data_IF_926272171134
#
_entry.id   IF_926272171134
#
_cell.length_a   1.000
_cell.length_b   1.000
_cell.length_c   1.000
_cell.angle_alpha   90.00
_cell.angle_beta   90.00
_cell.angle_gamma   90.00
#
_symmetry.space_group_name_H-M   'P 1'
#
loop_
_entity.id
_entity.type
_entity.pdbx_description
1 polymer ?
#
# COMPACT_ATOMS: atom_id res chain seq x y z
N UNK A 1 7.99 20.54 10.81
CA UNK A 1 7.26 19.81 9.91
C UNK A 1 6.23 20.21 9.05
N UNK A 2 6.54 20.21 7.68
CA UNK A 2 5.65 20.72 7.06
C UNK A 2 4.07 19.57 6.93
N UNK A 3 2.98 20.53 7.30
CA UNK A 3 1.49 19.80 7.36
C UNK A 3 0.95 19.33 6.13
N UNK A 4 0.86 17.99 6.07
CA UNK A 4 0.18 17.79 4.67
C UNK A 4 -1.49 18.07 4.55
N UNK A 5 -1.72 18.84 3.75
CA UNK A 5 -2.92 19.27 3.61
C UNK A 5 -3.84 18.62 2.82
N UNK A 6 -4.58 17.49 2.63
CA UNK A 6 -5.21 16.63 1.58
C UNK A 6 -6.32 17.79 1.04
N UNK A 7 -6.50 17.85 -0.07
CA UNK A 7 -7.77 18.49 -0.41
C UNK A 7 -8.97 17.78 -0.81
N UNK A 8 -9.66 18.47 -0.94
CA UNK A 8 -11.29 17.20 -1.62
C UNK A 8 -10.76 16.33 -2.46
N UNK A 9 -10.22 16.97 -3.64
CA UNK A 9 -9.70 16.26 -5.29
C UNK A 9 -8.93 15.27 -4.78
N UNK A 10 -7.79 15.51 -3.82
CA UNK A 10 -7.07 14.48 -3.62
C UNK A 10 -7.76 13.32 -2.48
N UNK A 11 -8.91 13.49 -1.51
CA UNK A 11 -9.81 12.33 -1.22
C UNK A 11 -10.43 11.80 -2.28
N UNK A 12 -10.83 12.33 -3.70
CA UNK A 12 -11.41 11.74 -4.52
C UNK A 12 -10.74 10.68 -5.51
N UNK A 13 -9.47 11.37 -5.49
CA UNK A 13 -8.02 10.73 -6.16
C UNK A 13 -7.83 9.41 -5.23
N UNK A 14 -7.93 9.93 -4.04
CA UNK A 14 -7.44 8.36 -3.02
C UNK A 14 -8.71 7.03 -2.91
N UNK A 15 -9.82 7.85 -3.02
CA UNK A 15 -10.93 7.05 -2.79
C UNK A 15 -11.29 6.35 -4.45
N UNK A 16 -11.11 7.10 -5.36
CA UNK A 16 -10.90 6.25 -6.72
C UNK A 16 -9.57 5.48 -6.65
N UNK A 17 -8.45 5.26 -6.10
CA UNK A 17 -6.99 4.32 -5.78
C UNK A 17 -7.87 3.50 -5.52
N UNK A 18 -8.53 3.56 -3.71
CA UNK A 18 -9.23 2.46 -3.33
C UNK A 18 -10.39 1.44 -3.64
N UNK A 19 -10.90 2.38 -4.69
CA UNK A 19 -11.65 1.56 -6.01
C UNK A 19 -11.08 0.58 -6.84
N UNK A 20 -9.54 0.88 -6.72
CA UNK A 20 -8.65 -0.11 -7.83
C UNK A 20 -7.42 -1.03 -6.80
N UNK A 21 -7.78 -0.59 -5.66
CA UNK A 21 -6.59 -1.58 -4.62
C UNK A 21 -7.45 -2.83 -3.63
N UNK A 22 -7.64 -3.80 -4.74
CA UNK A 22 -8.15 -5.37 -4.15
C UNK A 22 -7.32 -5.06 -2.67
N UNK A 23 -8.19 -5.86 -1.53
CA UNK A 23 -8.13 -6.59 -0.45
C UNK A 23 -6.45 -7.19 -0.64
N UNK A 24 -5.90 -7.67 -1.27
CA UNK A 24 -4.96 -8.56 -1.78
C UNK A 24 -3.38 -7.41 -1.78
N UNK A 25 -4.28 -6.13 -2.59
CA UNK A 25 -3.26 -4.92 -3.04
C UNK A 25 -2.63 -4.54 -1.67
N UNK A 26 -3.64 -4.05 -0.58
CA UNK A 26 -3.90 -3.31 0.20
C UNK A 26 -3.34 -4.50 1.37
N UNK A 27 -3.84 -4.92 1.93
CA UNK A 27 -3.03 -6.31 2.93
C UNK A 27 -1.64 -6.41 2.52
N UNK A 28 -0.88 -6.42 0.84
CA UNK A 28 0.64 -6.41 0.85
C UNK A 28 1.13 -5.49 1.06
N UNK A 29 0.59 -3.92 0.75
CA UNK A 29 0.97 -2.73 1.15
C UNK A 29 1.18 -2.33 2.71
N UNK A 30 0.24 -2.42 3.50
CA UNK A 30 0.23 -2.23 4.46
C UNK A 30 1.14 -3.21 5.43
N UNK A 31 1.30 -4.76 5.33
CA UNK A 31 2.27 -5.92 5.34
C UNK A 31 4.03 -5.27 4.95
N UNK A 32 4.01 -4.22 3.78
CA UNK A 32 5.40 -3.86 3.93
C UNK A 32 5.90 -2.47 4.77
N UNK A 33 4.59 -1.49 4.68
CA UNK A 33 4.90 -0.78 5.84
C UNK A 33 5.33 -1.20 7.12
N UNK A 34 4.59 -2.01 8.05
CA UNK A 34 4.66 -2.16 8.61
C UNK A 34 6.09 -3.54 9.25
N UNK A 35 6.67 -3.61 7.46
CA UNK A 35 8.15 -4.04 7.71
C UNK A 35 9.15 -3.09 7.59
N UNK A 36 9.09 -1.95 8.07
CA UNK A 36 9.52 -0.76 7.81
C UNK A 36 10.12 -0.49 6.10
N UNK A 37 9.17 -0.74 5.67
CA UNK A 37 9.21 -0.97 4.25
C UNK A 37 10.17 -1.91 3.27
N UNK A 38 10.00 -2.41 3.39
CA UNK A 38 10.83 -3.58 2.89
C UNK A 38 10.24 -5.36 3.11
N UNK A 39 10.58 -6.16 2.26
CA UNK A 39 10.30 -7.88 2.57
C UNK A 39 10.60 -8.56 1.54
N UNK A 40 11.35 -9.59 1.94
CA UNK A 40 11.42 -10.71 1.00
C UNK A 40 10.33 -11.30 0.35
N UNK A 41 10.10 -11.19 -0.85
CA UNK A 41 8.91 -12.06 -1.38
C UNK A 41 8.36 -13.13 -1.01
N UNK A 42 9.33 -14.42 -0.64
CA UNK A 42 9.13 -15.46 -0.02
C UNK A 42 8.39 -15.07 1.46
N UNK A 43 9.06 -14.42 2.08
CA UNK A 43 7.62 -13.42 3.03
C UNK A 43 6.36 -12.99 3.07
N UNK A 44 6.17 -12.56 2.10
CA UNK A 44 5.30 -12.11 1.44
C UNK A 44 4.19 -13.21 0.87
N UNK A 45 4.64 -13.69 0.53
CA UNK A 45 3.75 -14.88 0.08
C UNK A 45 3.51 -15.79 1.23
N UNK A 46 4.38 -16.04 2.35
CA UNK A 46 3.98 -17.15 3.42
C UNK A 46 3.34 -16.37 4.38
N UNK A 47 2.98 -14.87 4.53
CA UNK A 47 2.27 -14.15 5.77
C UNK A 47 0.91 -13.82 4.76
N UNK A 48 0.77 -13.40 3.44
CA UNK A 48 -0.81 -13.21 3.03
C UNK A 48 -1.68 -14.56 2.58
N UNK A 49 -0.66 -15.68 2.20
CA UNK A 49 -1.32 -17.14 1.99
C UNK A 49 -1.44 -17.21 0.81
N UNK A 50 -1.05 -16.96 -0.26
CA UNK A 50 -1.57 -16.96 -1.49
C UNK A 50 -0.17 -16.47 -2.45
N UNK A 51 -0.22 -17.25 -3.51
CA UNK A 51 0.99 -17.04 -4.98
C UNK A 51 0.55 -15.60 -5.32
N UNK A 52 -0.75 -15.20 -5.63
CA UNK A 52 -1.38 -14.16 -5.95
C UNK A 52 -0.67 -13.06 -5.79
N UNK A 53 0.21 -12.83 -4.72
CA UNK A 53 0.76 -11.74 -4.29
C UNK A 53 1.82 -11.39 -4.95
N UNK A 54 2.18 -12.80 -6.25
CA UNK A 54 3.30 -12.16 -7.20
C UNK A 54 2.55 -10.75 -8.37
N UNK A 55 1.64 -11.85 -9.09
CA UNK A 55 1.08 -11.03 -10.26
C UNK A 55 0.48 -9.47 -9.66
N UNK A 56 0.00 -9.38 -7.93
CA UNK A 56 -0.13 -7.85 -7.36
C UNK A 56 0.85 -7.48 -7.20
N UNK A 57 2.30 -8.13 -7.34
CA UNK A 57 3.98 -7.18 -6.91
C UNK A 57 3.91 -6.32 -8.25
N UNK A 58 3.71 -7.51 -9.22
CA UNK A 58 4.24 -6.70 -10.97
C UNK A 58 3.05 -6.24 -11.33
N UNK A 59 2.00 -5.74 -10.33
CA UNK A 59 1.04 -4.88 -10.81
C UNK A 59 1.50 -3.70 -10.27
N UNK A 60 2.36 -3.64 -9.07
CA UNK A 60 2.18 -2.49 -7.93
C UNK A 60 3.63 -1.79 -8.31
N UNK A 61 4.51 -2.57 -9.07
CA UNK A 61 5.79 -2.31 -9.31
C UNK A 61 5.41 -1.13 -10.51
N UNK A 62 4.50 -1.20 -11.58
CA UNK A 62 4.08 -0.61 -12.80
C UNK A 62 3.65 0.91 -12.09
N UNK A 63 2.85 0.22 -11.05
CA UNK A 63 2.36 1.96 -10.55
C UNK A 63 3.15 2.66 -9.76
N UNK A 64 4.49 2.16 -10.14
CA UNK A 64 5.33 2.61 -9.03
C UNK A 64 5.26 2.76 -6.82
N UNK A 65 4.77 1.43 -6.86
CA UNK A 65 3.92 1.79 -5.23
C UNK A 65 4.92 0.93 -4.89
N UNK A 66 5.76 0.04 -4.99
CA UNK A 66 6.79 -1.12 -5.09
C UNK A 66 8.18 -1.10 -6.01
N UNK A 67 8.86 -1.25 -5.57
CA UNK A 67 10.41 -1.66 -6.12
C UNK A 67 10.65 -2.84 -5.45
N UNK A 68 11.45 -3.53 -6.86
CA UNK A 68 12.20 -5.31 -6.74
C UNK A 68 13.27 -4.97 -7.19
N UNK A 69 14.59 -5.34 -5.28
CA UNK A 69 15.63 -5.45 -5.82
C UNK A 69 15.84 -6.61 -5.27
N UNK A 70 16.66 -8.06 -6.42
CA UNK A 70 16.27 -9.25 -6.09
C UNK A 70 15.24 -9.85 -5.78
N UNK A 71 15.84 -10.46 -4.51
CA UNK A 71 13.85 -11.23 -4.14
C UNK A 71 13.67 -10.22 -3.00
N UNK A 72 13.95 -9.02 -2.45
CA UNK A 72 13.60 -8.39 -1.80
C UNK A 72 13.03 -7.03 -2.44
N UNK A 73 11.18 -6.75 -1.99
CA UNK A 73 10.09 -5.71 -2.22
C UNK A 73 10.86 -4.89 -1.47
N UNK A 74 10.80 -3.85 -2.36
CA UNK A 74 11.01 -2.32 -0.75
C UNK A 74 9.60 -1.27 -1.57
N UNK A 75 8.92 -0.54 -0.55
CA UNK A 75 7.93 0.23 -0.48
C UNK A 75 8.51 1.60 -1.43
N UNK A 76 7.93 2.12 -2.30
CA UNK A 76 8.86 3.13 -2.57
C UNK A 76 8.16 4.20 -2.02
N UNK A 77 8.44 5.94 -2.26
CA UNK A 77 7.99 6.96 -1.35
C UNK A 77 6.10 7.17 -2.03
N UNK A 78 6.30 6.95 -3.37
CA UNK A 78 4.28 6.97 -3.34
C UNK A 78 3.83 5.77 -2.92
N UNK A 79 3.94 4.65 -2.63
CA UNK A 79 3.55 3.68 -1.88
C UNK A 79 3.11 3.73 -0.70
N UNK A 80 4.01 4.45 0.59
CA UNK A 80 4.04 4.30 1.44
C UNK A 80 3.36 5.80 1.59
N UNK A 81 3.40 7.03 0.71
CA UNK A 81 1.76 7.70 1.04
C UNK A 81 0.79 7.54 0.66
N UNK A 82 0.42 6.52 -0.12
CA UNK A 82 -0.44 5.69 -0.52
C UNK A 82 -1.12 5.03 0.45
N UNK A 83 -0.34 4.23 1.60
CA UNK A 83 -0.76 3.37 2.66
C UNK A 83 -1.10 4.25 3.66
N UNK A 84 -0.22 5.25 4.22
CA UNK A 84 -0.54 6.55 5.08
C UNK A 84 -1.63 6.99 4.73
N UNK A 85 -2.49 7.46 3.60
CA UNK A 85 -3.41 7.93 3.33
C UNK A 85 -4.48 6.93 3.50
N UNK A 86 -4.45 5.80 3.09
CA UNK A 86 -5.23 4.93 3.60
C UNK A 86 -5.52 4.45 5.31
N UNK A 87 -4.49 4.03 5.97
CA UNK A 87 -4.65 4.13 7.26
C UNK A 87 -5.44 5.72 7.96
N UNK A 88 -4.91 6.34 7.86
CA UNK A 88 -5.89 7.83 8.12
C UNK A 88 -7.23 7.86 7.35
N UNK A 89 -7.59 7.12 6.26
CA UNK A 89 -9.28 6.86 5.60
C UNK A 89 -9.83 5.85 6.62
N UNK A 90 -9.36 5.07 6.92
CA UNK A 90 -9.44 3.58 7.97
C UNK A 90 -9.88 4.44 9.24
N UNK A 91 -9.20 5.14 9.88
CA UNK A 91 -9.13 5.75 11.21
C UNK A 91 -10.03 6.91 11.45
N UNK A 92 -10.67 7.69 10.55
CA UNK A 92 -11.73 8.75 10.38
C UNK A 92 -12.99 8.35 10.24
N UNK A 93 -13.15 6.83 9.35
CA UNK A 93 -14.52 6.28 9.89
C UNK A 93 -14.54 5.08 10.72
N UNK A 94 -13.58 5.04 11.87
CA UNK A 94 -13.89 4.72 13.41
C UNK A 94 -14.66 5.53 13.88
N UNK A 95 -14.29 7.10 13.78
CA UNK A 95 -14.57 8.15 14.47
C UNK A 95 -15.82 8.33 14.54
N UNK A 96 -16.36 8.06 13.08
CA UNK A 96 -18.28 7.91 12.57
C UNK A 96 -18.91 7.23 13.43
N UNK A 97 -18.66 5.82 13.87
CA UNK A 97 -19.80 4.81 14.46
C UNK A 97 -19.72 5.67 16.23
#
# INVERSE_FOLDING_TARGET
MKELVITKEDTKKLSLLFSHLSDLRLRTLLFLLYNNGASFQSTLVKKIGTEKVLETLELMEKWRLVERKSKTIYLTSLGKAVVEACINILEVMKDET
#
